data_IF_259821880327
#
_entry.id   IF_259821880327
#
_cell.length_a   1.000
_cell.length_b   1.000
_cell.length_c   1.000
_cell.angle_alpha   90.00
_cell.angle_beta   90.00
_cell.angle_gamma   90.00
#
_symmetry.space_group_name_H-M   'P 1'
#
loop_
_entity.id
_entity.type
_entity.pdbx_description
1 polymer ?
#
# COMPACT_ATOMS: atom_id res chain seq x y z
N UNK A 1 13.41 0.35 -21.08
CA UNK A 1 12.45 0.89 -20.87
C UNK A 1 12.69 -0.57 -19.42
N UNK A 2 13.46 0.62 -18.59
CA UNK A 2 14.10 -0.46 -17.36
C UNK A 2 13.29 0.03 -16.09
N UNK A 3 12.50 -1.59 -15.97
CA UNK A 3 11.67 -1.84 -15.21
C UNK A 3 12.26 -2.56 -13.71
N UNK A 4 12.17 -1.94 -12.50
CA UNK A 4 13.28 -2.53 -11.83
C UNK A 4 11.67 -3.22 -10.75
N UNK A 5 12.37 -4.08 -9.75
CA UNK A 5 11.71 -4.30 -8.48
C UNK A 5 12.33 -4.30 -7.05
N UNK A 6 11.95 -3.47 -6.20
CA UNK A 6 12.61 -3.05 -4.83
C UNK A 6 11.61 -4.02 -4.08
N UNK A 7 12.44 -5.25 -3.36
CA UNK A 7 11.73 -5.98 -2.17
C UNK A 7 12.30 -5.53 -1.04
N UNK A 8 10.93 -5.77 -0.36
CA UNK A 8 11.33 -5.02 1.44
C UNK A 8 10.84 -6.16 2.00
N UNK A 9 11.83 -7.09 3.12
CA UNK A 9 11.11 -7.59 4.10
C UNK A 9 10.41 -6.94 5.08
N UNK A 10 9.47 -7.03 5.91
CA UNK A 10 9.54 -5.47 7.28
C UNK A 10 8.71 -6.89 8.10
N UNK A 11 9.45 -6.35 9.72
CA UNK A 11 8.68 -6.87 10.61
C UNK A 11 7.51 -5.63 11.36
N UNK A 12 6.16 -6.48 11.25
CA UNK A 12 5.12 -5.62 11.18
C UNK A 12 4.38 -5.75 12.76
N UNK A 13 4.87 -5.49 13.20
CA UNK A 13 3.85 -6.08 14.66
C UNK A 13 2.72 -5.62 15.40
N UNK A 14 2.35 -4.68 14.79
CA UNK A 14 0.59 -3.85 14.52
C UNK A 14 0.95 -3.39 13.23
N UNK A 15 -0.79 -3.42 12.48
CA UNK A 15 -0.72 -3.17 11.36
C UNK A 15 -2.09 -2.34 11.04
N UNK A 16 -2.64 -1.19 10.82
CA UNK A 16 -3.74 -0.64 10.16
C UNK A 16 -3.67 0.07 9.31
N UNK A 17 -5.00 0.63 8.50
CA UNK A 17 -4.92 1.19 7.49
C UNK A 17 -6.14 2.27 7.94
N UNK A 18 -6.03 3.63 7.62
CA UNK A 18 -7.56 4.39 7.69
C UNK A 18 -8.17 4.56 6.67
N UNK A 19 -9.65 3.82 6.52
CA UNK A 19 -10.73 4.14 5.73
C UNK A 19 -10.73 5.49 6.11
N UNK A 20 -11.16 6.34 5.30
CA UNK A 20 -12.02 7.55 4.96
C UNK A 20 -13.55 7.59 5.47
N UNK A 21 -14.05 6.41 6.23
CA UNK A 21 -15.45 6.29 6.42
C UNK A 21 -15.56 7.05 7.96
N UNK A 22 -16.95 7.09 8.19
CA UNK A 22 -17.53 7.67 9.60
C UNK A 22 -16.59 7.48 10.35
N UNK A 23 -16.33 8.76 11.41
CA UNK A 23 -15.20 9.07 12.40
C UNK A 23 -14.87 8.37 13.55
N UNK A 24 -16.00 7.39 13.72
CA UNK A 24 -15.82 6.14 14.85
C UNK A 24 -15.52 4.65 14.39
N UNK A 25 -14.99 4.63 13.23
CA UNK A 25 -14.78 2.94 12.77
C UNK A 25 -13.69 2.92 12.13
N UNK A 26 -12.11 2.36 12.72
CA UNK A 26 -10.95 2.21 11.47
C UNK A 26 -10.92 0.38 11.19
N UNK A 27 -11.28 0.74 9.75
CA UNK A 27 -11.22 -0.57 9.49
C UNK A 27 -9.69 -0.99 9.09
N UNK A 28 -9.74 -2.35 9.05
CA UNK A 28 -8.21 -2.53 8.44
C UNK A 28 -7.93 -3.86 7.43
N UNK A 29 -7.14 -3.90 6.31
CA UNK A 29 -6.95 -4.36 5.18
C UNK A 29 -5.65 -6.22 6.13
N UNK A 30 -6.32 -6.95 5.52
CA UNK A 30 -5.83 -8.34 6.35
C UNK A 30 -3.89 -8.12 5.82
N UNK A 31 -3.69 -7.56 4.19
CA UNK A 31 -2.41 -7.36 4.46
C UNK A 31 -2.23 -5.48 3.69
N UNK A 32 -1.33 -4.95 4.11
CA UNK A 32 -1.04 -3.73 3.15
C UNK A 32 -1.07 -3.53 1.93
N UNK A 33 -2.15 -2.67 1.74
CA UNK A 33 -2.76 -2.50 0.43
C UNK A 33 -1.63 -1.97 -0.71
N UNK A 34 -1.56 -2.16 -1.55
CA UNK A 34 -0.77 -1.79 -3.39
C UNK A 34 -0.19 -0.12 -2.95
N UNK A 35 -1.32 0.48 -2.52
CA UNK A 35 -1.60 2.10 -2.33
C UNK A 35 -0.35 2.20 -1.57
N UNK A 36 -0.73 1.64 -0.33
CA UNK A 36 -0.29 1.77 1.12
C UNK A 36 1.77 1.69 0.85
N UNK A 37 1.35 0.60 -0.05
CA UNK A 37 3.28 0.41 0.27
C UNK A 37 3.83 1.62 -0.98
N UNK A 38 2.95 1.94 -1.90
CA UNK A 38 3.79 3.17 -3.34
C UNK A 38 3.77 3.82 -2.69
N UNK A 39 2.92 4.34 -1.59
CA UNK A 39 3.02 5.97 -0.73
C UNK A 39 4.08 5.77 0.61
N UNK A 40 4.09 4.44 0.97
CA UNK A 40 5.45 4.29 1.73
C UNK A 40 6.42 4.79 0.84
N UNK A 41 7.16 4.37 0.01
CA UNK A 41 8.21 4.72 -0.87
C UNK A 41 8.03 6.31 -1.39
N UNK A 42 6.81 6.80 -2.30
CA UNK A 42 6.76 8.27 -2.40
C UNK A 42 6.99 9.10 -0.86
N UNK A 43 6.94 8.55 0.40
CA UNK A 43 7.53 9.23 1.52
C UNK A 43 8.98 9.04 2.08
N UNK A 44 9.36 8.15 1.92
CA UNK A 44 10.71 7.93 1.73
C UNK A 44 11.64 8.60 0.59
N UNK A 45 11.08 8.22 -0.22
CA UNK A 45 11.81 9.24 -1.30
C UNK A 45 12.15 10.78 -0.71
N UNK A 46 10.53 11.39 -0.62
CA UNK A 46 10.77 12.58 0.03
C UNK A 46 11.14 13.13 1.14
N UNK A 47 11.54 12.52 2.29
CA UNK A 47 12.29 12.70 3.26
C UNK A 47 13.77 12.91 2.98
N UNK A 48 14.09 11.98 2.12
CA UNK A 48 16.03 11.61 1.58
C UNK A 48 15.77 12.85 0.57
N UNK A 49 14.95 13.47 -0.20
CA UNK A 49 15.27 15.03 -0.91
C UNK A 49 14.73 16.02 0.12
N UNK A 50 14.24 16.04 1.23
CA UNK A 50 14.37 16.95 2.13
C UNK A 50 13.07 17.84 1.42
N UNK A 51 11.99 17.01 1.11
CA UNK A 51 10.55 17.73 0.64
C UNK A 51 9.66 17.43 2.48
N UNK A 52 9.54 19.06 2.25
CA UNK A 52 8.34 19.03 3.35
C UNK A 52 7.36 18.70 3.59
N UNK A 53 6.23 17.79 4.15
CA UNK A 53 5.02 17.83 4.48
C UNK A 53 4.30 18.28 3.59
N UNK A 54 4.18 19.81 4.06
CA UNK A 54 3.73 21.23 4.20
C UNK A 54 4.05 21.61 2.86
N UNK A 55 5.03 21.14 1.84
CA UNK A 55 5.75 22.29 0.74
C UNK A 55 4.33 22.57 -0.69
N UNK A 56 4.35 23.34 -0.98
CA UNK A 56 3.32 23.93 -1.64
C UNK A 56 4.17 24.25 -2.85
N UNK A 57 3.41 23.21 -4.33
CA UNK A 57 4.76 23.73 -5.43
C UNK A 57 3.06 24.28 -6.61
N UNK A 58 3.72 25.21 -7.17
CA UNK A 58 2.44 25.75 -8.14
C UNK A 58 2.65 25.05 -9.44
N UNK A 59 1.37 24.37 -9.74
CA UNK A 59 1.50 23.12 -10.93
C UNK A 59 0.19 23.55 -12.00
N UNK A 60 0.96 23.86 -13.21
CA UNK A 60 0.07 24.29 -14.52
C UNK A 60 -0.55 22.64 -14.50
N UNK A 61 -2.14 23.11 -14.87
CA UNK A 61 -2.71 22.78 -14.86
C UNK A 61 -3.15 22.81 -16.51
N UNK A 62 -3.69 21.05 -16.86
CA UNK A 62 -4.19 20.91 -18.24
C UNK A 62 -4.66 22.33 -18.97
N UNK A 63 -5.51 23.20 -17.92
CA UNK A 63 -6.50 24.18 -18.79
C UNK A 63 -6.00 25.35 -18.49
N UNK A 64 -3.88 25.73 -18.53
CA UNK A 64 -3.43 26.23 -18.51
C UNK A 64 -3.61 27.37 -16.93
N UNK A 65 -4.44 26.99 -15.94
CA UNK A 65 -4.56 27.67 -14.61
C UNK A 65 -3.00 26.96 -13.59
N UNK A 66 -2.50 27.75 -13.33
CA UNK A 66 -1.83 28.11 -11.84
C UNK A 66 -2.52 27.41 -10.87
N UNK A 67 -2.14 25.85 -9.92
CA UNK A 67 -2.83 25.81 -8.67
C UNK A 67 -2.00 25.02 -7.64
N UNK A 68 -1.92 25.78 -6.43
CA UNK A 68 -1.01 24.90 -5.44
C UNK A 68 -1.11 23.76 -5.09
N UNK A 69 -0.21 22.83 -4.96
CA UNK A 69 -0.64 21.35 -4.47
C UNK A 69 0.62 21.07 -3.88
N UNK A 70 0.22 20.16 -2.44
CA UNK A 70 1.28 19.42 -1.87
C UNK A 70 2.34 18.75 -2.84
N UNK A 71 3.23 19.02 -2.28
CA UNK A 71 4.80 18.29 -2.66
C UNK A 71 4.65 16.44 -3.00
N UNK A 72 4.08 15.77 -1.64
CA UNK A 72 3.83 15.06 -1.27
C UNK A 72 2.80 14.02 -2.00
N UNK A 73 1.64 14.89 -2.42
CA UNK A 73 0.55 14.32 -3.31
C UNK A 73 1.11 14.15 -4.59
N UNK A 74 1.98 15.34 -4.85
CA UNK A 74 2.36 14.84 -6.81
C UNK A 74 3.53 14.12 -6.61
N UNK A 75 4.23 13.47 -5.54
CA UNK A 75 5.01 12.64 -5.35
C UNK A 75 4.28 11.04 -5.30
N UNK A 76 3.22 11.21 -4.41
CA UNK A 76 2.88 9.90 -4.31
C UNK A 76 1.44 9.75 -5.99
N UNK A 77 1.21 10.87 -6.87
CA UNK A 77 0.70 10.72 -8.13
C UNK A 77 1.77 10.00 -8.95
N UNK A 78 3.33 10.40 -8.73
CA UNK A 78 3.94 9.84 -9.75
C UNK A 78 4.22 9.05 -9.20
N UNK A 79 4.76 8.03 -8.07
CA UNK A 79 4.91 6.89 -8.08
C UNK A 79 3.65 5.94 -8.25
N UNK A 80 2.30 6.19 -7.97
CA UNK A 80 1.23 5.58 -8.38
C UNK A 80 1.02 5.19 -10.30
N UNK A 81 1.14 5.92 -11.17
CA UNK A 81 1.37 5.95 -12.08
C UNK A 81 2.74 5.39 -12.68
N UNK A 82 3.32 5.48 -12.16
CA UNK A 82 4.82 4.53 -12.89
C UNK A 82 4.56 3.05 -11.75
N UNK A 83 4.32 2.95 -10.82
CA UNK A 83 4.62 1.54 -10.04
C UNK A 83 3.11 0.51 -10.12
N UNK A 84 3.52 -0.15 -10.00
CA UNK A 84 2.79 -1.52 -8.96
C UNK A 84 3.18 -1.87 -7.61
N UNK A 85 2.49 -2.77 -6.76
CA UNK A 85 2.89 -2.76 -5.65
C UNK A 85 1.98 -4.30 -5.37
N UNK A 86 2.92 -5.07 -4.39
CA UNK A 86 2.24 -6.31 -4.15
C UNK A 86 2.41 -6.30 -2.45
N UNK A 87 1.96 -7.51 -1.85
CA UNK A 87 2.50 -8.11 -0.52
C UNK A 87 2.39 -9.49 -0.72
N UNK A 88 3.23 -10.12 -0.20
CA UNK A 88 3.49 -11.46 0.54
C UNK A 88 3.46 -11.51 1.95
N UNK A 89 2.44 -12.56 2.33
CA UNK A 89 2.57 -12.88 3.99
C UNK A 89 4.07 -13.72 4.29
N UNK A 90 4.58 -13.52 4.93
CA UNK A 90 6.00 -14.36 5.03
C UNK A 90 5.92 -15.70 6.54
N UNK A 91 4.22 -14.63 7.24
CA UNK A 91 4.26 -15.16 8.61
C UNK A 91 2.57 -15.72 8.75
N UNK A 92 2.21 -16.22 10.07
CA UNK A 92 0.67 -16.27 10.11
C UNK A 92 0.29 -15.01 10.84
N UNK A 93 -0.72 -14.87 10.31
CA UNK A 93 -1.84 -12.99 10.25
C UNK A 93 -3.03 -12.95 11.45
N UNK A 94 -2.84 -12.37 12.34
CA UNK A 94 -3.77 -12.57 13.49
C UNK A 94 -4.79 -11.15 13.30
N UNK A 95 -5.58 -11.21 12.92
CA UNK A 95 -6.85 -9.82 12.80
C UNK A 95 -7.65 -9.99 14.42
N UNK A 96 -7.47 -8.47 14.69
CA UNK A 96 -7.90 -8.81 15.94
C UNK A 96 -8.76 -7.27 15.96
N UNK A 97 -10.14 -7.23 16.68
CA UNK A 97 -10.96 -5.89 17.00
C UNK A 97 -10.19 -5.39 18.45
N UNK A 98 -9.88 -4.08 18.42
CA UNK A 98 -9.33 -3.16 19.58
C UNK A 98 -10.37 -1.99 20.07
N UNK A 99 -11.05 -2.23 20.73
CA UNK A 99 -11.72 -0.43 21.24
C UNK A 99 -11.04 0.65 21.57
N UNK A 100 -10.56 1.67 21.19
CA UNK A 100 -9.55 2.28 21.75
C UNK A 100 -10.77 3.44 21.72
N UNK A 101 -9.94 3.86 23.61
CA UNK A 101 -11.21 4.91 23.85
C UNK A 101 -10.00 6.12 23.78
N UNK A 102 -10.24 6.85 22.76
CA UNK A 102 -10.00 8.51 22.93
C UNK A 102 -10.12 9.40 23.51
N UNK A 103 -9.33 10.00 24.51
CA UNK A 103 -9.67 11.09 25.33
C UNK A 103 -9.34 12.48 24.55
N UNK A 104 -10.22 13.43 24.25
CA UNK A 104 -9.41 14.45 23.35
C UNK A 104 -8.41 15.46 24.38
N UNK A 105 -7.53 15.16 24.09
CA UNK A 105 -6.55 16.52 25.29
C UNK A 105 -6.14 17.64 24.32
N UNK A 106 -7.22 18.27 23.10
CA UNK A 106 -6.72 19.69 23.06
C UNK A 106 -8.04 20.08 22.35
N UNK A 107 -8.64 20.40 22.64
CA UNK A 107 -9.38 21.54 22.55
C UNK A 107 -11.34 21.61 23.05
N UNK A 108 -10.98 21.65 24.56
CA UNK A 108 -12.26 22.52 25.15
C UNK A 108 -13.67 22.57 24.50
N UNK A 109 -14.19 21.22 24.70
CA UNK A 109 -15.86 21.14 24.73
C UNK A 109 -15.54 20.36 25.74
N UNK A 110 -15.49 21.15 27.17
CA UNK A 110 -16.88 21.49 28.13
C UNK A 110 -18.07 21.20 27.69
N UNK A 111 -19.10 20.25 28.41
CA UNK A 111 -20.28 20.28 28.10
C UNK A 111 -20.19 20.44 29.72
N UNK A 112 -21.27 21.95 30.36
CA UNK A 112 -21.70 22.00 31.70
C UNK A 112 -22.80 21.47 31.81
N UNK A 113 -22.72 20.37 32.37
CA UNK A 113 -24.09 19.94 33.00
C UNK A 113 -24.40 20.71 34.43
N UNK A 114 -25.55 20.90 34.24
CA UNK A 114 -26.02 21.17 35.58
C UNK A 114 -26.11 20.93 36.89
N UNK A 115 -25.27 21.33 37.45
CA UNK A 115 -24.44 21.10 38.78
C UNK A 115 -22.74 20.23 38.82
N UNK A 116 -21.95 21.33 38.02
CA UNK A 116 -20.49 21.23 38.04
C UNK A 116 -19.46 20.28 37.78
N UNK A 117 -20.28 19.40 37.28
CA UNK A 117 -19.32 18.45 36.66
C UNK A 117 -18.68 18.72 35.66
N UNK A 118 -17.70 18.29 35.15
CA UNK A 118 -17.09 18.25 33.77
C UNK A 118 -16.87 17.45 33.63
N UNK A 119 -17.70 16.39 32.49
CA UNK A 119 -17.18 15.81 31.65
C UNK A 119 -16.80 15.78 29.89
N UNK A 120 -15.58 15.27 29.78
CA UNK A 120 -14.86 15.60 28.67
C UNK A 120 -15.71 14.01 27.74
N UNK A 121 -15.97 14.45 26.75
CA UNK A 121 -16.66 13.74 25.42
C UNK A 121 -15.80 11.99 25.57
N UNK A 122 -16.08 10.92 25.82
CA UNK A 122 -14.81 10.20 25.17
C UNK A 122 -15.63 9.25 24.46
N UNK A 123 -15.47 9.30 23.03
CA UNK A 123 -15.56 9.05 21.86
C UNK A 123 -14.80 7.76 22.02
N UNK A 124 -15.28 6.83 21.55
CA UNK A 124 -14.66 5.29 21.58
C UNK A 124 -14.34 5.82 19.87
N UNK A 125 -12.97 4.50 19.59
CA UNK A 125 -12.61 4.18 18.00
C UNK A 125 -12.25 2.86 17.86
N UNK A 126 -13.35 1.99 17.20
CA UNK A 126 -13.20 0.61 17.23
C UNK A 126 -11.80 0.86 16.18
N UNK A 127 -10.56 -0.18 16.85
CA UNK A 127 -9.65 0.17 15.62
C UNK A 127 -9.55 -1.51 15.27
N UNK A 128 -9.87 -1.77 14.23
CA UNK A 128 -8.95 -3.15 13.82
C UNK A 128 -7.44 -3.54 13.42
N UNK A 129 -6.88 -4.04 14.43
CA UNK A 129 -5.60 -4.21 14.25
C UNK A 129 -4.97 -5.31 14.08
N UNK A 130 -4.26 -5.52 13.41
CA UNK A 130 -3.49 -7.00 12.41
C UNK A 130 -2.18 -7.02 13.14
N UNK A 131 -1.94 -7.79 13.99
CA UNK A 131 -0.38 -8.40 14.50
C UNK A 131 0.03 -9.32 13.30
N UNK A 132 0.95 -8.93 12.93
CA UNK A 132 1.48 -9.93 11.60
C UNK A 132 3.36 -9.79 12.10
N UNK A 133 3.87 -10.83 11.94
CA UNK A 133 5.25 -10.77 12.30
C UNK A 133 5.92 -10.67 10.97
N UNK A 134 5.78 -10.95 9.72
CA UNK A 134 6.59 -10.45 8.74
C UNK A 134 5.76 -10.54 7.49
N UNK A 135 6.01 -9.43 6.71
CA UNK A 135 5.30 -9.68 4.97
C UNK A 135 6.74 -9.30 4.07
N UNK A 136 6.93 -9.55 2.87
CA UNK A 136 7.55 -8.58 1.75
C UNK A 136 6.60 -8.23 1.21
N UNK A 137 7.21 -6.85 1.07
CA UNK A 137 6.59 -5.92 -0.11
C UNK A 137 7.62 -5.93 -0.97
N UNK A 138 6.71 -5.56 -2.37
CA UNK A 138 7.09 -6.05 -3.79
C UNK A 138 6.73 -4.40 -4.87
N UNK A 139 7.46 -3.79 -5.01
CA UNK A 139 7.29 -2.25 -5.88
C UNK A 139 8.05 -2.50 -6.75
N UNK A 140 7.10 -2.58 -7.84
CA UNK A 140 7.56 -2.42 -9.39
C UNK A 140 7.46 -1.22 -10.16
N UNK A 141 9.01 -0.50 -9.96
CA UNK A 141 8.70 0.78 -10.85
C UNK A 141 9.62 1.48 -12.06
N UNK A 142 8.69 1.63 -13.16
CA UNK A 142 9.03 2.26 -14.23
C UNK A 142 9.96 3.59 -13.93
N UNK A 143 11.28 2.90 -13.54
CA UNK A 143 12.19 4.42 -13.13
C UNK A 143 12.53 5.90 -14.30
N UNK A 144 12.62 5.36 -15.47
CA UNK A 144 12.16 6.18 -16.49
C UNK A 144 10.59 7.58 -16.74
N UNK A 145 9.91 6.94 -16.24
CA UNK A 145 8.75 7.25 -16.27
C UNK A 145 8.30 8.30 -14.87
N UNK A 146 8.98 7.33 -13.58
CA UNK A 146 9.10 8.59 -12.52
C UNK A 146 9.74 9.52 -12.99
N UNK A 147 11.09 9.20 -13.38
CA UNK A 147 11.70 10.68 -14.09
C UNK A 147 11.38 11.63 -14.65
N UNK A 148 10.69 11.31 -15.97
CA UNK A 148 10.46 12.01 -16.47
C UNK A 148 8.98 12.69 -15.64
N UNK A 149 8.25 11.92 -15.19
CA UNK A 149 7.07 13.04 -14.53
C UNK A 149 7.65 13.61 -13.43
N UNK A 150 8.57 13.45 -12.65
CA UNK A 150 9.49 14.17 -11.52
C UNK A 150 10.17 15.51 -12.35
N UNK A 151 10.88 15.48 -13.30
CA UNK A 151 10.76 17.05 -14.15
C UNK A 151 9.79 17.64 -14.75
N UNK A 152 8.67 17.03 -14.78
CA UNK A 152 7.74 17.96 -15.22
C UNK A 152 6.74 18.27 -14.31
N UNK A 153 6.82 18.22 -12.99
CA UNK A 153 6.08 18.18 -11.74
C UNK A 153 6.53 18.49 -10.61
N UNK A 154 7.87 18.23 -10.34
CA UNK A 154 8.78 18.52 -9.14
C UNK A 154 10.16 18.69 -9.45
N UNK A 155 10.46 19.22 -10.52
CA UNK A 155 12.40 19.21 -10.91
C UNK A 155 13.09 19.22 -10.11
N UNK A 156 13.07 20.14 -8.56
CA UNK A 156 13.68 20.37 -7.53
C UNK A 156 14.32 18.87 -6.68
N UNK A 157 12.99 18.02 -7.42
CA UNK A 157 13.60 16.28 -6.29
C UNK A 157 15.17 15.63 -6.88
N UNK A 158 14.86 15.87 -8.56
CA UNK A 158 16.27 15.44 -9.34
C UNK A 158 15.45 14.21 -9.49
N UNK A 159 16.61 13.49 -10.81
CA UNK A 159 16.04 11.89 -11.35
C UNK A 159 16.44 11.13 -9.85
N UNK A 160 15.46 10.15 -9.77
CA UNK A 160 15.19 8.99 -8.77
C UNK A 160 16.07 7.69 -9.74
N UNK A 161 17.25 7.29 -8.42
CA UNK A 161 18.37 6.20 -8.98
C UNK A 161 17.47 5.07 -8.19
N UNK A 162 17.88 4.06 -8.68
CA UNK A 162 17.69 2.23 -7.46
C UNK A 162 18.28 2.31 -6.45
N UNK A 163 19.30 3.45 -6.01
CA UNK A 163 20.22 3.43 -4.75
C UNK A 163 18.67 4.19 -3.86
N UNK A 164 18.35 5.50 -4.29
CA UNK A 164 17.18 6.29 -4.08
C UNK A 164 16.06 5.43 -3.52
N UNK A 165 15.47 4.99 -3.82
CA UNK A 165 14.64 3.43 -3.97
C UNK A 165 15.29 2.73 -2.88
N UNK A 166 16.37 1.76 -2.51
CA UNK A 166 16.72 1.12 -1.50
C UNK A 166 17.00 2.02 -0.50
N UNK A 167 17.89 3.24 -0.33
CA UNK A 167 17.50 4.08 1.25
C UNK A 167 16.41 4.52 1.54
N UNK A 168 15.43 4.66 0.84
CA UNK A 168 14.10 5.27 0.79
C UNK A 168 13.14 3.73 1.58
N UNK A 169 13.36 2.78 1.44
CA UNK A 169 12.65 1.67 1.71
C UNK A 169 13.66 0.92 3.11
N UNK A 170 14.87 1.47 3.12
CA UNK A 170 15.33 1.45 4.50
C UNK A 170 15.15 2.41 5.78
N UNK A 171 14.95 3.69 4.96
CA UNK A 171 14.72 4.58 6.39
C UNK A 171 12.86 4.39 6.82
N UNK A 172 12.17 3.55 5.81
CA UNK A 172 10.62 3.33 6.00
C UNK A 172 10.86 2.87 7.70
N UNK A 173 9.77 3.54 8.44
CA UNK A 173 9.53 3.51 10.13
C UNK A 173 8.15 3.16 10.69
N UNK A 174 7.14 3.39 9.14
CA UNK A 174 5.87 3.25 9.55
C UNK A 174 5.15 3.06 8.36
N UNK A 175 4.30 1.63 8.09
CA UNK A 175 2.88 1.20 7.17
C UNK A 175 1.69 1.41 7.55
N UNK A 176 0.93 2.06 6.77
CA UNK A 176 -0.09 2.73 7.05
C UNK A 176 -0.54 3.71 8.18
N UNK A 177 -0.97 3.76 9.17
CA UNK A 177 -1.34 4.80 9.96
C UNK A 177 0.06 5.21 10.95
N UNK A 178 0.19 6.40 12.31
CA UNK A 178 1.54 6.77 12.69
C UNK A 178 1.76 5.62 13.71
N UNK A 179 0.88 4.93 14.24
CA UNK A 179 0.84 3.79 14.86
C UNK A 179 1.87 2.58 14.55
N UNK A 180 1.38 2.26 13.26
CA UNK A 180 1.95 1.30 12.75
C UNK A 180 3.54 0.87 12.36
N UNK A 181 3.86 0.67 13.81
CA UNK A 181 5.61 0.90 13.60
C UNK A 181 5.96 -0.36 12.12
N UNK A 182 6.98 -0.46 11.61
CA UNK A 182 7.48 -1.12 10.29
C UNK A 182 8.49 -0.91 10.74
N UNK A 183 9.88 -2.52 10.81
CA UNK A 183 10.80 -2.05 10.77
C UNK A 183 11.33 -2.99 9.31
N UNK A 184 12.01 -2.52 8.10
CA UNK A 184 12.79 -2.79 7.53
C UNK A 184 13.76 -3.66 7.99
N UNK A 185 13.42 -5.26 7.57
CA UNK A 185 14.89 -6.32 7.73
C UNK A 185 15.65 -6.14 6.45
N UNK A 186 15.60 -6.35 5.37
CA UNK A 186 16.32 -6.77 4.37
C UNK A 186 15.29 -5.93 2.73
N UNK A 187 16.28 -4.75 2.31
CA UNK A 187 15.73 -4.36 1.15
C UNK A 187 17.04 -5.23 0.00
N UNK A 188 16.62 -5.54 -1.31
CA UNK A 188 16.67 -5.55 -2.92
C UNK A 188 16.35 -4.96 -3.44
N UNK A 189 16.92 -4.32 -4.72
CA UNK A 189 16.75 -3.93 -5.78
C UNK A 189 17.11 -4.56 -6.91
N UNK A 190 16.73 -5.51 -7.71
CA UNK A 190 16.85 -6.26 -8.81
C UNK A 190 15.91 -5.55 -10.16
N UNK A 191 17.29 -5.91 -11.33
CA UNK A 191 16.56 -5.21 -12.72
C UNK A 191 15.88 -6.51 -13.13
N UNK A 192 16.13 -7.37 -12.83
CA UNK A 192 15.97 -8.80 -13.22
C UNK A 192 14.83 -9.73 -13.08
N UNK A 193 14.03 -10.51 -12.93
CA UNK A 193 13.23 -11.45 -12.46
C UNK A 193 12.94 -12.41 -13.47
N UNK A 194 12.49 -13.59 -13.44
CA UNK A 194 12.54 -14.81 -14.35
C UNK A 194 10.24 -15.08 -14.58
N UNK A 195 10.35 -14.56 -16.27
CA UNK A 195 8.63 -14.88 -16.66
C UNK A 195 8.37 -16.33 -16.31
N UNK A 196 7.60 -16.63 -15.73
CA UNK A 196 7.08 -18.23 -15.56
C UNK A 196 5.59 -18.50 -16.82
N UNK A 197 5.01 -17.41 -17.09
CA UNK A 197 4.25 -17.39 -17.86
C UNK A 197 2.73 -17.23 -17.52
N UNK A 198 1.85 -17.75 -18.10
CA UNK A 198 0.06 -17.32 -18.05
C UNK A 198 -0.70 -18.50 -17.16
N UNK A 199 0.00 -19.68 -16.55
CA UNK A 199 -0.43 -20.70 -15.43
C UNK A 199 0.68 -20.97 -14.47
N UNK A 200 0.72 -20.67 -13.37
CA UNK A 200 1.12 -21.52 -12.28
C UNK A 200 0.81 -20.98 -10.50
N UNK A 201 1.63 -21.09 -9.68
CA UNK A 201 0.93 -20.55 -8.43
C UNK A 201 1.79 -18.83 -8.20
N UNK A 202 0.93 -18.08 -7.35
CA UNK A 202 1.38 -17.14 -7.06
C UNK A 202 1.71 -17.14 -5.48
N UNK A 203 2.27 -16.21 -4.77
CA UNK A 203 2.34 -16.31 -3.23
C UNK A 203 2.57 -14.48 -2.70
N UNK A 204 2.02 -13.80 -3.96
CA UNK A 204 1.29 -12.35 -3.34
C UNK A 204 0.09 -11.95 -3.54
N UNK A 205 -0.66 -10.77 -3.35
CA UNK A 205 -1.84 -10.61 -3.78
C UNK A 205 -1.95 -10.61 -5.11
N UNK A 206 -3.09 -10.61 -5.48
CA UNK A 206 -3.61 -10.27 -7.16
C UNK A 206 -5.06 -9.61 -7.05
N UNK A 207 -5.02 -8.58 -7.96
CA UNK A 207 -6.18 -8.08 -8.49
C UNK A 207 -7.32 -9.58 -9.13
N UNK A 208 -8.55 -9.29 -8.94
CA UNK A 208 -8.92 -11.29 -9.62
C UNK A 208 -9.42 -10.14 -10.93
N UNK A 209 -9.41 -9.55 -11.67
CA UNK A 209 -10.03 -9.23 -12.92
C UNK A 209 -8.61 -9.44 -13.68
N UNK A 210 -7.67 -9.67 -13.47
CA UNK A 210 -6.22 -10.00 -14.01
C UNK A 210 -6.37 -11.95 -13.94
N UNK A 211 -7.04 -12.60 -13.33
CA UNK A 211 -7.80 -14.05 -13.65
C UNK A 211 -8.08 -14.13 -14.63
N UNK A 212 -8.58 -15.62 -14.98
CA UNK A 212 -9.18 -16.02 -16.24
C UNK A 212 -10.74 -16.90 -15.28
N UNK A 213 -9.96 -17.33 -14.15
CA UNK A 213 -11.56 -17.70 -13.30
C UNK A 213 -11.31 -17.53 -12.44
N UNK A 214 -12.33 -17.71 -11.31
CA UNK A 214 -12.48 -17.47 -10.08
C UNK A 214 -11.77 -18.20 -9.16
N UNK A 215 -10.96 -18.14 -8.24
CA UNK A 215 -10.04 -18.50 -7.51
C UNK A 215 -10.67 -19.29 -6.24
N UNK A 216 -11.18 -20.37 -5.79
CA UNK A 216 -11.76 -20.84 -4.24
C UNK A 216 -9.94 -21.08 -3.06
N UNK A 217 -8.94 -20.85 -3.56
CA UNK A 217 -8.11 -20.50 -2.35
C UNK A 217 -7.35 -19.33 -2.60
N UNK A 218 -6.91 -19.01 -1.21
CA UNK A 218 -7.08 -17.96 -0.57
C UNK A 218 -8.36 -16.50 -0.06
N UNK A 219 -7.84 -16.00 0.51
CA UNK A 219 -8.89 -15.00 1.05
C UNK A 219 -8.86 -14.05 -0.02
N UNK A 220 -10.51 -13.88 -0.37
CA UNK A 220 -10.98 -12.36 -1.22
C UNK A 220 -11.46 -11.42 -0.28
N UNK A 221 -10.99 -10.00 -0.91
CA UNK A 221 -10.95 -8.88 -0.05
C UNK A 221 -10.82 -7.88 -1.03
N UNK A 222 -11.93 -6.45 -0.88
CA UNK A 222 -11.79 -5.34 -1.15
C UNK A 222 -10.88 -4.49 -1.00
N UNK A 223 -10.09 -4.10 -1.68
CA UNK A 223 -8.79 -3.72 -1.17
C UNK A 223 -8.69 -2.05 -1.94
N UNK A 224 -8.24 -0.84 -1.38
CA UNK A 224 -7.77 0.21 -1.84
C UNK A 224 -6.71 -0.02 -2.74
N UNK A 225 -6.72 0.52 -4.43
CA UNK A 225 -6.02 0.62 -5.13
C UNK A 225 -5.66 1.35 -5.60
N UNK A 226 -3.99 1.87 -6.38
CA UNK A 226 -3.09 2.59 -6.70
C UNK A 226 -3.68 3.35 -7.88
N UNK A 227 -3.58 4.55 -8.36
CA UNK A 227 -3.94 4.82 -10.23
C UNK A 227 -3.69 4.33 -11.04
N UNK A 228 -2.40 3.14 -11.00
CA UNK A 228 -2.61 2.22 -12.52
C UNK A 228 -3.17 1.40 -12.02
N UNK A 229 -3.89 1.08 -11.35
CA UNK A 229 -4.69 -0.42 -11.32
C UNK A 229 -6.50 0.30 -11.81
N UNK A 230 -6.73 1.64 -11.53
CA UNK A 230 -7.71 1.81 -12.11
C UNK A 230 -8.42 1.89 -13.44
N UNK A 231 -8.98 1.93 -14.27
CA UNK A 231 -9.69 1.65 -15.96
C UNK A 231 -9.69 2.68 -16.36
N UNK A 232 -9.71 4.23 -15.49
CA UNK A 232 -9.69 5.53 -16.44
C UNK A 232 -8.00 6.13 -15.65
N UNK A 233 -7.52 6.50 -16.94
CA UNK A 233 -6.19 6.84 -16.55
C UNK A 233 -6.16 8.47 -15.80
N UNK A 234 -5.39 8.42 -14.82
CA UNK A 234 -5.33 9.79 -14.21
C UNK A 234 -4.16 11.15 -14.30
N UNK A 235 -4.52 11.81 -15.25
CA UNK A 235 -3.02 12.21 -16.19
C UNK A 235 -2.47 13.54 -15.47
N UNK A 236 -4.04 14.02 -14.21
CA UNK A 236 -3.49 15.39 -13.52
C UNK A 236 -3.17 15.05 -12.06
N UNK A 237 -2.11 15.37 -11.19
CA UNK A 237 -2.17 15.25 -9.61
C UNK A 237 -3.28 15.88 -8.82
N UNK A 238 -4.29 16.89 -9.61
CA UNK A 238 -5.11 17.10 -8.82
C UNK A 238 -6.38 16.94 -8.77
N UNK A 239 -6.62 15.52 -10.14
CA UNK A 239 -7.92 14.65 -9.47
C UNK A 239 -7.62 13.59 -8.73
N UNK A 240 -6.47 13.40 -8.09
CA UNK A 240 -6.00 12.34 -7.47
C UNK A 240 -6.94 12.26 -6.16
N UNK A 241 -7.28 13.41 -5.53
CA UNK A 241 -8.60 12.99 -4.50
C UNK A 241 -9.23 12.46 -4.72
N UNK A 242 -9.97 12.59 -5.63
CA UNK A 242 -11.36 11.64 -6.27
C UNK A 242 -11.23 10.76 -6.58
N UNK A 243 -10.19 9.77 -6.66
CA UNK A 243 -9.64 8.46 -7.05
C UNK A 243 -9.42 7.26 -5.41
N UNK A 244 -9.20 7.99 -4.50
CA UNK A 244 -8.50 8.06 -3.05
C UNK A 244 -9.55 6.53 -2.51
N UNK A 245 -11.09 6.61 -3.15
CA UNK A 245 -11.64 5.68 -2.56
C UNK A 245 -11.89 4.53 -3.06
N UNK A 246 -11.45 4.46 -4.60
CA UNK A 246 -12.09 3.29 -5.21
C UNK A 246 -11.12 2.16 -4.70
N UNK A 247 -12.11 0.79 -4.33
CA UNK A 247 -11.25 -0.36 -4.08
C UNK A 247 -11.93 -1.23 -5.44
N UNK A 248 -10.99 -2.10 -5.31
CA UNK A 248 -10.77 -3.86 -6.10
C UNK A 248 -10.74 -4.99 -5.21
N UNK A 249 -11.84 -5.78 -6.21
CA UNK A 249 -11.77 -6.95 -5.17
C UNK A 249 -9.89 -7.84 -5.83
N UNK A 250 -9.16 -8.30 -4.44
CA UNK A 250 -7.96 -9.48 -4.73
C UNK A 250 -7.75 -10.82 -3.98
N UNK A 251 -7.58 -11.44 -4.50
CA UNK A 251 -7.26 -12.63 -3.92
C UNK A 251 -5.97 -12.31 -2.94
N UNK A 252 -5.73 -12.73 -1.85
CA UNK A 252 -4.77 -12.78 -0.43
C UNK A 252 -4.33 -13.88 -0.62
N UNK A 253 -3.07 -14.41 -0.73
CA UNK A 253 -2.38 -15.37 -0.11
C UNK A 253 -2.71 -15.88 1.11
N UNK A 254 -3.62 -16.04 1.47
CA UNK A 254 -3.91 -16.32 2.72
C UNK A 254 -4.99 -17.20 3.12
N UNK A 255 -5.24 -18.15 3.76
CA UNK A 255 -6.34 -19.23 4.09
C UNK A 255 -6.67 -19.16 5.52
N UNK A 256 -7.84 -19.00 5.80
CA UNK A 256 -8.10 -18.94 7.41
C UNK A 256 -8.33 -20.50 8.24
N UNK A 257 -7.55 -20.53 9.34
CA UNK A 257 -6.94 -21.75 10.18
C UNK A 257 -7.90 -21.16 11.33
N UNK A 258 -7.97 -22.22 12.51
CA UNK A 258 -9.19 -22.11 13.45
C UNK A 258 -8.17 -23.22 14.82
N UNK A 259 -7.52 -22.47 15.56
CA UNK A 259 -6.77 -23.40 16.62
C UNK A 259 -7.46 -23.00 17.63
N UNK A 260 -7.37 -24.03 18.58
CA UNK A 260 -7.83 -24.13 19.97
C UNK A 260 -7.09 -23.52 21.21
N UNK A 261 -6.62 -22.50 21.86
CA UNK A 261 -5.35 -22.53 22.47
C UNK A 261 -6.14 -21.89 24.07
N UNK A 262 -5.70 -22.37 25.31
CA UNK A 262 -6.15 -22.31 26.26
C UNK A 262 -7.77 -22.02 26.81
N UNK A 263 -8.61 -22.92 25.59
CA UNK A 263 -9.67 -23.36 25.50
C UNK A 263 -10.40 -22.22 24.83
N UNK A 264 -9.94 -21.21 23.99
CA UNK A 264 -10.85 -20.57 23.36
C UNK A 264 -10.18 -20.61 22.02
N UNK A 265 -11.41 -20.27 21.15
CA UNK A 265 -11.12 -21.12 19.70
C UNK A 265 -10.20 -19.23 19.16
N UNK A 266 -9.28 -19.74 18.63
CA UNK A 266 -8.49 -18.27 18.13
C UNK A 266 -8.38 -18.90 16.63
N UNK A 267 -8.71 -17.24 15.90
CA UNK A 267 -8.88 -17.19 13.92
C UNK A 267 -7.51 -16.45 13.47
N UNK A 268 -6.73 -17.22 12.41
CA UNK A 268 -5.73 -16.70 12.39
C UNK A 268 -5.56 -16.55 10.92
N UNK A 269 -5.19 -15.88 10.01
CA UNK A 269 -4.70 -16.62 8.26
C UNK A 269 -3.24 -16.97 7.91
N UNK A 270 -2.89 -18.27 7.81
CA UNK A 270 -1.74 -18.42 6.91
C UNK A 270 -1.60 -18.44 6.03
N UNK A 271 -0.47 -18.24 5.73
CA UNK A 271 0.81 -17.99 4.18
C UNK A 271 0.06 -19.55 3.18
N UNK A 272 -0.48 -19.07 2.26
CA UNK A 272 -0.70 -20.24 1.09
C UNK A 272 -0.37 -20.06 -0.16
N UNK A 273 0.12 -20.32 -1.25
CA UNK A 273 0.32 -20.70 -2.72
C UNK A 273 -1.04 -20.57 -3.05
N UNK A 274 -1.39 -19.94 -4.17
CA UNK A 274 -2.45 -20.08 -4.41
C UNK A 274 -2.06 -20.22 -6.46
N UNK A 275 -2.76 -21.19 -7.03
CA UNK A 275 -2.94 -21.84 -8.36
C UNK A 275 -3.68 -20.82 -9.07
N UNK A 276 -3.37 -20.25 -10.24
CA UNK A 276 -3.82 -19.30 -11.19
C UNK A 276 -3.60 -19.51 -12.58
N UNK A 277 -4.40 -18.86 -13.50
CA UNK A 277 -4.39 -18.79 -14.98
C UNK A 277 -4.62 -17.39 -15.04
N UNK A 278 -3.70 -16.60 -15.61
CA UNK A 278 -4.11 -15.36 -15.97
C UNK A 278 -4.61 -15.06 -17.04
N UNK A 279 -5.09 -13.72 -18.08
CA UNK A 279 -5.73 -13.86 -19.04
C UNK A 279 -4.01 -12.87 -19.48
N UNK A 280 -4.45 -12.92 -20.76
CA UNK A 280 -3.44 -12.75 -22.12
C UNK A 280 -2.34 -11.91 -21.68
N UNK A 281 -3.02 -10.64 -20.90
CA UNK A 281 -2.49 -9.60 -21.17
C UNK A 281 -1.14 -9.42 -19.68
N UNK A 282 -1.50 -10.29 -19.26
CA UNK A 282 -0.72 -10.71 -17.60
C UNK A 282 0.48 -11.70 -18.13
N UNK A 283 1.23 -11.99 -17.06
CA UNK A 283 2.38 -12.90 -16.68
C UNK A 283 2.53 -13.07 -15.40
N UNK A 284 3.11 -14.15 -14.89
CA UNK A 284 2.97 -14.54 -13.75
C UNK A 284 4.69 -14.79 -13.58
N UNK A 285 5.40 -13.63 -12.64
CA UNK A 285 6.72 -13.55 -12.34
C UNK A 285 7.55 -14.11 -11.03
N UNK A 286 8.87 -14.49 -11.10
CA UNK A 286 9.29 -14.77 -9.78
C UNK A 286 10.59 -14.02 -9.93
N UNK A 287 10.53 -13.54 -8.47
CA UNK A 287 11.68 -12.94 -7.83
C UNK A 287 12.37 -13.58 -7.63
N UNK A 288 14.08 -12.97 -7.22
CA UNK A 288 14.93 -13.80 -6.67
C UNK A 288 14.90 -14.64 -5.08
N UNK A 289 13.68 -13.63 -4.38
CA UNK A 289 13.34 -13.98 -3.14
C UNK A 289 11.92 -15.20 -2.77
N UNK A 290 11.97 -15.93 -4.47
CA UNK A 290 10.48 -16.59 -4.62
C UNK A 290 9.43 -16.19 -4.22
N UNK A 291 9.78 -14.84 -4.57
CA UNK A 291 8.22 -13.86 -4.59
C UNK A 291 7.44 -14.40 -5.86
N UNK A 292 6.28 -14.83 -5.98
CA UNK A 292 5.55 -14.64 -7.43
C UNK A 292 4.58 -14.08 -7.43
N UNK A 293 4.72 -13.06 -8.28
CA UNK A 293 3.58 -12.19 -8.96
C UNK A 293 3.23 -11.86 -9.91
N UNK A 294 1.84 -11.63 -10.41
CA UNK A 294 1.64 -11.14 -11.47
C UNK A 294 1.50 -9.83 -11.89
N UNK A 295 1.87 -9.28 -13.31
CA UNK A 295 2.05 -8.06 -13.77
C UNK A 295 1.61 -8.19 -15.08
N UNK A 296 1.26 -6.95 -16.04
CA UNK A 296 0.83 -6.54 -16.80
C UNK A 296 2.04 -6.94 -18.40
N UNK A 297 2.12 -7.33 -18.94
CA UNK A 297 3.23 -7.73 -20.26
C UNK A 297 3.61 -6.21 -20.95
N UNK A 298 2.65 -5.25 -20.95
CA UNK A 298 3.27 -3.99 -21.13
C UNK A 298 4.12 -3.61 -20.53
N UNK A 299 3.59 -3.74 -19.46
CA UNK A 299 4.36 -2.72 -18.29
C UNK A 299 6.09 -3.71 -18.44
N UNK A 300 6.19 -5.07 -18.27
CA UNK A 300 7.41 -5.62 -18.33
C UNK A 300 8.18 -5.53 -19.78
N UNK A 301 7.36 -5.18 -20.82
CA UNK A 301 8.10 -5.02 -22.28
C UNK A 301 8.23 -5.93 -23.25
N UNK A 302 7.09 -7.27 -22.51
CA UNK A 302 6.96 -8.48 -23.15
C UNK A 302 5.91 -8.32 -24.32
N UNK A 303 5.97 -8.75 -25.20
CA UNK A 303 5.03 -9.08 -26.05
C UNK A 303 3.91 -9.99 -26.25
#
# INVERSE_FOLDING_TARGET
MTVICASTHFLLPLFSLGYPETATILVSHTLPSPRTLIALLARGIGEIRELTSEQKVKVLTSKGSKRQLEARLILQWVFENNSYAFSRPLSPVKKSSQIWRVVWIEKKFLIEKRKKEREVPRDAINVEIISLAKIAAYLFLHIDGVNESLKKYLPQVGDVTEKDVERALRIARVIGRSEMLATPISVEVFDSFNIIGSEGKINTCCPLDWLKEVVQQGLIEDILVHLRLLPVKVEDPLNLSKHRREKMRFVLPLSLERMIQNGMVVEYFKPVEIDVKVKDEYAIIELPDGGRAILPKDFLGVK
#
